data_IF_097345794938
#
_entry.id   IF_097345794938
#
_cell.length_a   1.000
_cell.length_b   1.000
_cell.length_c   1.000
_cell.angle_alpha   90.00
_cell.angle_beta   90.00
_cell.angle_gamma   90.00
#
_symmetry.space_group_name_H-M   'P 1'
#
loop_
_entity.id
_entity.type
_entity.pdbx_description
1 polymer ?
#
# COMPACT_ATOMS: atom_id res chain seq x y z
N UNK A 1 19.93 -19.77 -0.45
CA UNK A 1 18.55 -18.58 -0.50
C UNK A 1 18.63 -17.59 -0.19
N UNK A 2 18.94 -16.61 -0.65
CA UNK A 2 19.32 -14.93 0.09
C UNK A 2 17.94 -15.03 0.50
N UNK A 3 18.00 -14.32 1.92
CA UNK A 3 17.02 -13.93 2.69
C UNK A 3 16.10 -12.85 2.38
N UNK A 4 15.44 -12.58 1.37
CA UNK A 4 14.94 -11.58 0.97
C UNK A 4 14.07 -10.54 2.46
N UNK A 5 14.85 -9.26 2.50
CA UNK A 5 14.50 -8.89 3.53
C UNK A 5 13.08 -7.27 3.00
N UNK A 6 11.85 -7.44 3.63
CA UNK A 6 11.14 -6.50 3.32
C UNK A 6 11.72 -5.47 4.32
N UNK A 7 11.45 -4.20 3.32
CA UNK A 7 11.73 -2.38 4.50
C UNK A 7 10.49 -1.73 3.85
N UNK A 8 9.79 -1.46 4.61
CA UNK A 8 9.15 -0.64 5.03
C UNK A 8 8.61 0.82 5.25
N UNK A 9 7.99 1.50 4.39
CA UNK A 9 7.63 2.76 5.47
C UNK A 9 6.44 3.83 5.19
N UNK A 10 5.63 3.47 6.64
CA UNK A 10 4.26 3.49 6.60
C UNK A 10 3.79 4.02 7.22
N UNK A 11 2.77 4.62 7.58
CA UNK A 11 1.89 5.30 8.45
C UNK A 11 0.18 4.30 8.76
N UNK A 12 0.07 3.93 10.12
CA UNK A 12 -0.75 2.76 10.39
C UNK A 12 -2.02 3.69 10.96
N UNK A 13 -2.94 3.08 11.78
CA UNK A 13 -4.05 2.90 11.97
C UNK A 13 -4.38 2.15 12.64
N UNK A 14 -4.31 1.90 14.22
CA UNK A 14 -4.43 0.46 14.83
C UNK A 14 -6.06 0.74 15.79
N UNK A 15 -6.58 -0.50 16.10
CA UNK A 15 -7.67 0.17 17.27
C UNK A 15 -7.46 0.41 17.91
N UNK A 16 -6.43 0.23 18.67
CA UNK A 16 -5.86 1.12 19.72
C UNK A 16 -5.82 2.42 19.82
N UNK A 17 -5.29 3.04 18.57
CA UNK A 17 -5.02 4.34 18.10
C UNK A 17 -6.16 5.34 18.28
N UNK A 18 -7.09 4.54 17.75
CA UNK A 18 -8.23 5.49 17.06
C UNK A 18 -8.83 5.87 18.57
N UNK A 19 -8.83 7.25 18.69
CA UNK A 19 -9.53 7.81 20.16
C UNK A 19 -11.03 7.00 19.63
N UNK A 20 -11.68 6.10 20.58
CA UNK A 20 -12.79 5.74 20.93
C UNK A 20 -13.43 4.54 19.98
N UNK A 21 -13.01 3.18 19.96
CA UNK A 21 -14.07 1.79 19.64
C UNK A 21 -14.24 2.04 18.18
N UNK A 22 -13.49 2.50 17.45
CA UNK A 22 -13.51 2.65 15.86
C UNK A 22 -13.46 1.59 15.38
N UNK A 23 -14.47 0.99 14.65
CA UNK A 23 -14.61 -0.19 14.07
C UNK A 23 -14.29 0.16 12.54
N UNK A 24 -13.30 -0.54 11.88
CA UNK A 24 -13.03 0.29 10.60
C UNK A 24 -13.28 -1.25 9.35
N UNK A 25 -14.56 -0.45 8.81
CA UNK A 25 -14.75 -1.59 7.55
C UNK A 25 -13.75 -1.08 6.43
N UNK A 26 -13.02 -0.13 5.62
CA UNK A 26 -12.07 0.26 5.07
C UNK A 26 -11.62 1.63 5.11
N UNK A 27 -10.74 1.64 3.94
CA UNK A 27 -10.01 2.64 3.95
C UNK A 27 -9.87 3.21 2.14
N UNK A 28 -9.16 5.03 2.47
CA UNK A 28 -9.10 5.33 1.30
C UNK A 28 -8.07 6.58 0.94
N UNK A 29 -7.43 6.60 0.47
CA UNK A 29 -6.52 7.85 0.03
C UNK A 29 -6.17 7.48 -1.55
N UNK A 30 -5.53 8.44 -1.72
CA UNK A 30 -5.11 9.33 -3.07
C UNK A 30 -3.05 9.08 -2.87
N UNK A 31 -3.06 8.11 -3.55
CA UNK A 31 -1.05 8.03 -3.62
C UNK A 31 -0.69 8.44 -5.28
N UNK A 32 0.39 9.01 -4.84
CA UNK A 32 1.09 9.07 -5.88
C UNK A 32 2.09 8.23 -6.40
N UNK A 33 2.18 8.45 -7.92
CA UNK A 33 2.63 7.36 -8.98
C UNK A 33 4.06 7.85 -9.41
N UNK A 34 4.95 6.83 -8.90
CA UNK A 34 6.28 7.12 -9.68
C UNK A 34 6.56 5.89 -10.08
N UNK A 35 7.88 6.05 -10.85
CA UNK A 35 8.90 4.80 -11.45
C UNK A 35 9.78 4.62 -10.84
N UNK A 36 9.90 4.18 -10.04
CA UNK A 36 11.32 4.19 -8.63
C UNK A 36 12.33 3.19 -9.66
N UNK A 37 13.57 3.04 -9.67
CA UNK A 37 14.66 2.18 -10.41
C UNK A 37 14.61 0.80 -9.12
N UNK A 38 14.25 -0.15 -9.71
CA UNK A 38 14.50 -1.88 -9.34
C UNK A 38 16.04 -1.99 -9.43
N UNK A 39 16.82 -2.13 -8.54
CA UNK A 39 18.47 -2.58 -8.46
C UNK A 39 18.41 -4.13 -8.93
N UNK A 40 17.34 -4.78 -8.48
CA UNK A 40 17.83 -6.25 -8.83
C UNK A 40 16.24 -7.20 -9.61
N UNK A 41 16.20 -7.88 -10.13
CA UNK A 41 15.28 -8.55 -11.29
C UNK A 41 14.73 -9.06 -10.45
N UNK A 42 14.79 -9.75 -9.63
CA UNK A 42 13.82 -10.22 -8.41
C UNK A 42 13.06 -9.26 -6.90
N UNK A 43 13.54 -8.37 -7.25
CA UNK A 43 13.20 -6.98 -5.95
C UNK A 43 11.84 -6.17 -7.13
N UNK A 44 11.29 -5.30 -5.89
CA UNK A 44 10.15 -4.87 -6.22
C UNK A 44 10.52 -2.98 -5.54
N UNK A 45 9.36 -2.40 -5.92
CA UNK A 45 8.83 -1.24 -5.05
C UNK A 45 7.29 -1.04 -5.24
N UNK A 46 6.71 -0.64 -3.81
CA UNK A 46 5.48 -1.03 -3.73
C UNK A 46 4.84 0.51 -3.15
N UNK A 47 3.77 1.11 -3.48
CA UNK A 47 2.96 2.10 -2.82
C UNK A 47 1.73 1.40 -2.53
N UNK A 48 0.92 1.10 -1.52
CA UNK A 48 -0.33 0.57 -1.29
C UNK A 48 -1.30 0.77 0.27
N UNK A 49 -2.51 0.19 0.30
CA UNK A 49 -3.23 0.44 1.40
C UNK A 49 -3.40 -0.78 1.87
N UNK A 50 -3.13 -0.94 3.21
CA UNK A 50 -3.22 -2.79 3.72
C UNK A 50 -4.71 -2.83 4.30
N UNK A 51 -5.60 -3.50 4.14
CA UNK A 51 -6.20 -3.89 5.16
C UNK A 51 -6.29 -4.84 6.15
N UNK A 52 -6.27 -4.95 7.26
CA UNK A 52 -6.11 -6.09 8.02
C UNK A 52 -6.74 -6.64 9.03
N UNK A 53 -6.79 -7.64 9.43
CA UNK A 53 -7.49 -8.21 10.55
C UNK A 53 -7.12 -9.48 11.20
N UNK A 54 -6.62 -9.95 12.80
CA UNK A 54 -5.98 -10.76 12.89
C UNK A 54 -4.58 -10.34 13.90
N UNK A 55 -3.52 -11.53 13.71
CA UNK A 55 -1.98 -11.11 14.26
C UNK A 55 -1.33 -11.34 13.41
N UNK A 56 -0.39 -10.63 13.81
CA UNK A 56 1.42 -10.98 12.87
C UNK A 56 2.22 -11.94 13.92
N UNK A 57 1.69 -12.51 14.92
CA UNK A 57 2.09 -13.41 15.45
C UNK A 57 1.62 -14.73 14.98
N UNK A 58 1.97 -15.54 13.97
CA UNK A 58 1.53 -16.96 13.85
C UNK A 58 0.92 -16.86 12.35
N UNK A 59 -0.11 -17.84 12.27
CA UNK A 59 -0.87 -17.99 11.10
C UNK A 59 -2.28 -17.11 10.50
N UNK A 60 -2.38 -16.26 11.51
CA UNK A 60 -3.77 -15.49 11.84
C UNK A 60 -3.85 -14.34 11.41
N UNK A 61 -3.07 -13.77 10.20
CA UNK A 61 -3.35 -12.70 9.80
C UNK A 61 -4.01 -12.47 8.33
N UNK A 62 -4.96 -11.63 8.58
CA UNK A 62 -5.84 -11.69 7.27
C UNK A 62 -5.14 -10.40 6.49
N UNK A 63 -4.86 -10.32 4.89
CA UNK A 63 -4.75 -8.78 4.65
C UNK A 63 -5.58 -8.73 3.27
N UNK A 64 -6.00 -7.56 2.79
CA UNK A 64 -6.18 -7.49 1.12
C UNK A 64 -5.66 -5.70 1.33
N UNK A 65 -4.69 -5.91 0.03
CA UNK A 65 -3.81 -4.66 -0.50
C UNK A 65 -4.18 -4.50 -1.84
N UNK A 66 -4.04 -3.18 -2.09
CA UNK A 66 -4.10 -2.73 -3.19
C UNK A 66 -3.41 -1.84 -3.48
N UNK A 67 -2.96 -1.04 -4.87
CA UNK A 67 -1.92 0.32 -4.89
C UNK A 67 -1.43 0.01 -6.26
N UNK A 68 0.36 0.48 -6.36
CA UNK A 68 0.76 0.28 -7.36
C UNK A 68 2.17 -0.34 -7.06
N UNK A 69 2.72 -0.93 -7.68
CA UNK A 69 4.29 -1.50 -8.00
C UNK A 69 4.63 -1.74 -8.91
N UNK A 70 6.02 -1.86 -9.20
CA UNK A 70 7.18 -1.95 -9.98
C UNK A 70 7.44 -3.04 -9.51
N UNK A 71 7.03 -4.23 -10.53
CA UNK A 71 7.98 -5.57 -10.29
C UNK A 71 8.59 -6.53 -11.28
N UNK A 72 9.90 -6.10 -11.64
CA UNK A 72 10.47 -6.97 -13.34
C UNK A 72 9.94 -8.24 -13.39
N UNK A 73 10.26 -8.92 -12.07
CA UNK A 73 9.98 -10.46 -12.00
C UNK A 73 8.41 -10.80 -12.18
N UNK A 74 7.47 -9.98 -12.00
CA UNK A 74 6.39 -10.35 -11.96
C UNK A 74 5.41 -9.49 -13.66
N UNK A 75 6.00 -8.68 -13.75
CA UNK A 75 5.56 -8.03 -15.25
C UNK A 75 6.16 -8.13 -16.37
N UNK A 76 7.68 -8.36 -16.51
CA UNK A 76 8.40 -8.65 -17.24
C UNK A 76 8.75 -7.04 -17.81
N UNK A 77 8.77 -6.14 -16.87
CA UNK A 77 8.97 -4.60 -17.44
C UNK A 77 9.22 -3.83 -16.07
N UNK A 78 9.70 -2.54 -16.17
CA UNK A 78 9.71 -1.76 -14.99
C UNK A 78 8.88 -0.30 -15.22
N UNK A 79 7.65 -0.84 -15.72
CA UNK A 79 6.61 0.09 -15.20
C UNK A 79 5.69 -0.02 -14.28
N UNK A 80 5.01 1.32 -13.64
CA UNK A 80 4.43 0.92 -12.50
C UNK A 80 3.33 0.30 -12.76
N UNK A 81 2.35 -0.56 -12.16
CA UNK A 81 1.42 -1.75 -12.68
C UNK A 81 -0.03 -1.41 -11.22
N UNK A 82 -0.93 -0.98 -11.78
CA UNK A 82 -1.93 -0.89 -10.12
C UNK A 82 -2.40 -2.72 -10.23
N UNK A 83 -2.45 -2.85 -8.70
CA UNK A 83 -2.28 -4.59 -8.27
C UNK A 83 -3.03 -4.84 -7.24
N UNK A 84 -3.42 -6.08 -6.79
CA UNK A 84 -3.98 -6.40 -5.53
C UNK A 84 -3.06 -7.55 -5.18
N UNK A 85 -2.82 -7.38 -3.67
CA UNK A 85 -2.76 -9.08 -3.13
C UNK A 85 -3.88 -9.24 -1.96
N UNK A 86 -3.80 -9.95 -1.67
CA UNK A 86 -4.78 -10.67 -0.68
C UNK A 86 -4.39 -12.06 0.06
N UNK A 87 -4.15 -12.23 1.19
CA UNK A 87 -3.77 -13.70 2.13
C UNK A 87 -5.11 -13.71 3.18
N UNK A 88 -5.23 -14.91 3.64
CA UNK A 88 -6.31 -15.29 4.90
C UNK A 88 -4.81 -16.16 6.12
N UNK A 89 -3.76 -15.98 5.71
CA UNK A 89 -3.01 -16.75 6.72
C UNK A 89 -1.59 -16.41 7.13
N UNK A 90 -0.72 -14.98 6.74
CA UNK A 90 0.19 -14.62 7.12
C UNK A 90 0.71 -14.49 6.02
N UNK A 91 0.72 -14.88 4.72
CA UNK A 91 1.54 -15.13 3.54
C UNK A 91 1.85 -16.91 3.35
N UNK A 92 1.35 -17.21 4.36
CA UNK A 92 2.14 -18.92 4.18
C UNK A 92 2.00 -19.59 3.14
N UNK A 93 0.04 -20.19 2.86
CA UNK A 93 0.04 -20.96 2.01
C UNK A 93 -1.35 -20.68 1.15
N UNK A 94 -1.97 -19.37 1.82
CA UNK A 94 -2.99 -18.94 0.79
C UNK A 94 -2.19 -17.41 0.52
N UNK A 95 -3.48 -16.86 -0.56
CA UNK A 95 -3.22 -15.52 -0.96
C UNK A 95 -2.79 -15.41 -2.92
N UNK A 96 -3.18 -14.33 -3.32
CA UNK A 96 -2.95 -14.25 -4.43
C UNK A 96 -2.77 -12.63 -4.94
N UNK A 97 -1.81 -12.73 -5.89
CA UNK A 97 -1.27 -11.23 -6.74
C UNK A 97 -2.54 -11.35 -7.96
N UNK A 98 -3.10 -10.11 -7.99
CA UNK A 98 -3.80 -9.85 -8.84
C UNK A 98 -4.82 -10.72 -9.26
N UNK A 99 -4.87 -11.34 -10.60
CA UNK A 99 -6.23 -12.63 -11.11
C UNK A 99 -5.35 -13.77 -11.62
N UNK A 100 -4.12 -13.92 -10.86
CA UNK A 100 -3.28 -15.03 -11.65
C UNK A 100 -3.66 -16.29 -10.38
N UNK A 101 -4.63 -16.26 -9.93
CA UNK A 101 -5.43 -17.36 -8.76
C UNK A 101 -6.60 -16.79 -8.33
N UNK A 102 -7.54 -17.58 -8.01
CA UNK A 102 -9.14 -17.24 -7.57
C UNK A 102 -8.70 -16.41 -6.12
N UNK A 103 -10.16 -15.42 -6.01
CA UNK A 103 -9.79 -14.68 -4.83
C UNK A 103 -10.39 -13.14 -4.82
N UNK A 104 -9.89 -12.15 -6.43
CA UNK A 104 -10.40 -11.45 -6.21
C UNK A 104 -11.24 -11.52 -7.64
N UNK A 105 -12.93 -10.87 -7.77
CA UNK A 105 -13.56 -11.21 -8.64
C UNK A 105 -13.51 -9.70 -9.42
N UNK A 106 -12.53 -9.38 -10.40
CA UNK A 106 -12.79 -7.94 -11.18
C UNK A 106 -14.12 -8.24 -12.33
N UNK A 107 -14.69 -6.87 -11.68
CA UNK A 107 -15.94 -6.67 -12.57
C UNK A 107 -16.21 -5.25 -13.80
N UNK A 108 -15.36 -5.17 -13.39
CA UNK A 108 -15.23 -3.54 -14.67
C UNK A 108 -13.89 -3.82 -15.61
N UNK A 109 -14.64 -3.84 -16.85
CA UNK A 109 -13.91 -3.65 -18.10
C UNK A 109 -13.32 -3.03 -18.62
N UNK A 110 -13.26 -1.39 -18.00
CA UNK A 110 -12.24 -0.43 -17.85
C UNK A 110 -10.80 -0.43 -17.39
N UNK A 111 -10.86 -0.75 -16.15
CA UNK A 111 -9.55 -0.68 -15.26
C UNK A 111 -9.43 -1.98 -15.20
N UNK A 112 -8.34 -2.68 -15.50
CA UNK A 112 -7.73 -3.88 -15.09
C UNK A 112 -6.56 -3.93 -14.18
N UNK A 113 -6.44 -5.13 -13.31
CA UNK A 113 -5.84 -4.97 -12.48
C UNK A 113 -4.50 -5.95 -13.38
N UNK A 114 -3.33 -4.95 -13.04
CA UNK A 114 -2.11 -5.48 -13.58
C UNK A 114 -2.04 -4.49 -14.51
N UNK A 115 -2.67 -3.77 -14.93
CA UNK A 115 -2.28 -2.65 -16.03
C UNK A 115 -1.40 -1.52 -15.92
N UNK A 116 -0.54 -1.13 -17.15
CA UNK A 116 0.43 -0.18 -16.69
C UNK A 116 -0.39 1.36 -16.02
N UNK A 117 0.65 1.99 -15.55
CA UNK A 117 -0.20 3.46 -15.24
C UNK A 117 0.55 4.35 -16.24
N UNK A 118 -0.31 4.90 -16.84
CA UNK A 118 0.40 6.09 -17.30
C UNK A 118 -0.36 7.27 -17.08
N UNK A 119 -0.10 8.77 -17.37
CA UNK A 119 1.02 8.75 -17.38
C UNK A 119 2.04 8.90 -15.32
N UNK A 120 3.46 8.96 -15.10
CA UNK A 120 3.43 9.48 -13.99
C UNK A 120 4.36 10.36 -13.61
N UNK A 121 4.60 10.82 -11.89
CA UNK A 121 5.46 11.84 -12.05
C UNK A 121 6.66 11.87 -11.96
N UNK A 122 7.05 12.96 -11.75
CA UNK A 122 8.39 13.46 -12.20
C UNK A 122 9.06 14.69 -11.18
N UNK A 123 10.36 14.57 -10.67
CA UNK A 123 11.00 15.68 -10.11
C UNK A 123 10.54 16.97 -10.56
N UNK A 124 10.51 17.93 -9.76
CA UNK A 124 10.24 19.16 -10.08
C UNK A 124 9.17 19.28 -11.19
N UNK A 125 8.36 18.53 -11.45
CA UNK A 125 7.75 18.26 -12.76
C UNK A 125 6.01 18.38 -12.64
N UNK A 126 5.25 17.38 -13.72
CA UNK A 126 3.97 17.19 -13.34
C UNK A 126 3.79 15.95 -12.43
N UNK A 127 2.98 16.10 -11.49
CA UNK A 127 2.81 14.98 -10.51
C UNK A 127 1.36 14.55 -10.85
N UNK A 128 1.34 13.23 -10.89
CA UNK A 128 0.42 12.43 -10.97
C UNK A 128 -0.46 11.25 -9.70
N UNK A 129 -1.60 11.15 -9.94
CA UNK A 129 -1.78 10.42 -8.42
C UNK A 129 -3.48 9.56 -9.14
N UNK A 130 -3.35 8.54 -8.02
CA UNK A 130 -4.76 7.42 -8.33
C UNK A 130 -5.27 7.56 -6.65
N UNK A 131 -6.81 7.08 -6.68
CA UNK A 131 -7.32 7.40 -5.68
C UNK A 131 -7.87 6.20 -5.40
N UNK A 132 -7.99 5.18 -4.37
CA UNK A 132 -8.20 3.41 -3.94
C UNK A 132 -9.02 3.93 -3.12
N UNK A 133 -10.41 3.26 -3.01
CA UNK A 133 -10.86 2.89 -1.72
C UNK A 133 -10.92 1.20 -1.94
N UNK A 134 -10.93 0.64 -0.36
CA UNK A 134 -11.57 -0.57 -0.41
C UNK A 134 -12.29 -0.46 0.97
N UNK A 135 -13.74 -0.89 0.93
CA UNK A 135 -14.58 -1.26 1.74
C UNK A 135 -15.46 -2.57 2.09
N UNK A 136 -16.09 -2.77 2.99
CA UNK A 136 -16.81 -4.01 3.22
C UNK A 136 -18.19 -3.51 3.26
N UNK A 137 -19.29 -4.25 2.06
CA UNK A 137 -20.04 -3.95 1.62
C UNK A 137 -21.26 -4.63 3.30
N UNK A 138 -21.67 -3.49 3.61
CA UNK A 138 -22.89 -3.94 4.98
C UNK A 138 -23.87 -4.48 4.24
N UNK A 139 -24.28 -4.77 3.05
CA UNK A 139 -25.35 -5.84 2.58
C UNK A 139 -24.78 -7.10 2.25
N UNK A 140 -23.83 -7.23 1.43
CA UNK A 140 -23.22 -8.20 1.39
C UNK A 140 -22.12 -9.10 1.63
N UNK A 141 -21.33 -8.50 2.56
CA UNK A 141 -20.38 -8.65 3.34
C UNK A 141 -18.98 -8.47 2.37
N UNK A 142 -18.89 -9.03 1.36
CA UNK A 142 -17.48 -8.88 0.43
C UNK A 142 -17.06 -7.71 0.61
N UNK A 143 -15.83 -7.43 0.20
CA UNK A 143 -15.01 -6.45 0.21
C UNK A 143 -15.03 -5.62 -0.91
N UNK A 144 -15.11 -4.52 -1.29
CA UNK A 144 -15.25 -3.90 -2.39
C UNK A 144 -13.58 -3.01 -2.70
N UNK A 145 -13.58 -2.66 -3.91
CA UNK A 145 -12.53 -1.82 -4.55
C UNK A 145 -12.70 -0.92 -5.62
N UNK A 146 -12.49 0.02 -5.14
CA UNK A 146 -13.14 1.21 -6.11
C UNK A 146 -11.86 2.32 -6.63
N UNK A 147 -11.53 2.41 -7.79
CA UNK A 147 -10.66 3.45 -8.54
C UNK A 147 -10.76 5.11 -8.65
N UNK A 148 -10.42 5.99 -9.04
CA UNK A 148 -10.40 7.21 -9.09
C UNK A 148 -11.54 7.97 -8.53
N UNK A 149 -12.50 8.51 -9.13
CA UNK A 149 -14.10 8.94 -9.01
C UNK A 149 -14.90 7.62 -8.61
N UNK A 150 -14.32 6.83 -7.89
CA UNK A 150 -15.50 5.45 -7.38
C UNK A 150 -15.76 4.51 -8.30
N UNK A 151 -14.99 4.47 -9.50
CA UNK A 151 -15.44 3.08 -10.13
C UNK A 151 -15.12 2.25 -9.70
N UNK A 152 -15.89 1.37 -10.01
CA UNK A 152 -15.79 0.14 -9.00
C UNK A 152 -14.65 -1.01 -9.80
N UNK A 153 -14.24 -1.50 -9.54
CA UNK A 153 -13.33 -2.29 -10.39
C UNK A 153 -13.76 -3.81 -9.88
N UNK A 154 -14.17 -4.38 -8.79
CA UNK A 154 -13.99 -5.45 -8.01
C UNK A 154 -13.78 -5.80 -6.64
N UNK A 155 -13.90 -7.17 -6.30
CA UNK A 155 -14.45 -7.92 -4.86
C UNK A 155 -13.86 -8.77 -4.40
N UNK A 156 -13.43 -8.65 -3.07
CA UNK A 156 -12.98 -10.19 -2.37
C UNK A 156 -13.76 -10.68 -2.09
N UNK A 157 -14.62 -11.86 -1.79
CA UNK A 157 -15.88 -12.87 -1.46
C UNK A 157 -15.47 -12.74 0.38
N UNK A 158 -16.30 -12.52 0.94
CA UNK A 158 -16.14 -12.70 2.09
C UNK A 158 -15.48 -13.90 2.54
N UNK A 159 -15.90 -15.15 1.88
CA UNK A 159 -15.56 -16.49 2.42
C UNK A 159 -14.43 -16.97 2.56
N UNK A 160 -13.37 -15.84 1.55
CA UNK A 160 -12.24 -16.54 1.72
C UNK A 160 -11.25 -16.34 2.44
N UNK A 161 -11.69 -15.42 3.76
CA UNK A 161 -11.17 -14.37 5.23
C UNK A 161 -12.09 -15.16 6.10
N UNK A 162 -11.07 -15.31 7.61
CA UNK A 162 -11.32 -15.70 8.89
C UNK A 162 -11.88 -14.74 9.84
N UNK A 163 -10.74 -13.52 9.83
CA UNK A 163 -10.54 -12.17 10.31
C UNK A 163 -11.53 -10.82 9.72
N UNK A 164 -11.31 -11.08 8.56
CA UNK A 164 -11.91 -9.71 7.49
C UNK A 164 -13.30 -10.63 7.12
N UNK A 165 -13.47 -11.46 7.14
CA UNK A 165 -15.42 -11.84 7.52
C UNK A 165 -16.04 -11.11 8.06
N UNK A 166 -15.19 -10.43 9.34
CA UNK A 166 -15.93 -9.01 10.50
C UNK A 166 -15.75 -7.75 9.90
N UNK A 167 -15.01 -7.48 9.98
CA UNK A 167 -13.80 -6.33 10.44
C UNK A 167 -13.00 -5.64 10.21
N UNK A 168 -11.80 -4.79 9.77
CA UNK A 168 -10.67 -4.94 9.87
C UNK A 168 -9.80 -4.09 11.11
N UNK A 169 -8.67 -4.93 11.97
CA UNK A 169 -8.51 -3.77 13.17
C UNK A 169 -7.15 -3.07 12.61
N UNK A 170 -6.79 -3.55 11.59
CA UNK A 170 -5.69 -1.99 11.46
C UNK A 170 -5.91 -1.96 9.99
N UNK A 171 -5.78 -0.20 9.37
CA UNK A 171 -5.20 -0.32 8.43
C UNK A 171 -3.71 0.59 8.06
N UNK A 172 -3.31 0.41 6.90
CA UNK A 172 -2.07 0.54 6.99
C UNK A 172 -1.88 1.71 5.31
N UNK A 173 -1.23 2.68 5.36
CA UNK A 173 -0.98 3.16 4.17
C UNK A 173 0.73 2.97 4.07
N UNK A 174 1.56 3.27 2.88
CA UNK A 174 2.66 3.10 2.90
C UNK A 174 3.54 2.47 1.32
N UNK A 175 5.17 2.38 1.38
CA UNK A 175 5.49 2.07 0.33
C UNK A 175 6.33 0.86 1.62
N UNK A 176 6.67 0.21 0.59
CA UNK A 176 7.55 -1.12 0.87
C UNK A 176 8.54 -1.77 -0.73
N UNK A 177 9.48 -2.45 0.29
CA UNK A 177 10.70 -2.58 -1.00
C UNK A 177 11.33 -3.73 -0.64
N UNK A 178 11.53 -4.97 -1.41
CA UNK A 178 12.55 -5.62 -1.26
C UNK A 178 14.12 -5.54 -1.43
N UNK A 179 15.01 -5.87 -0.13
CA UNK A 179 16.00 -5.48 -0.69
C UNK A 179 17.02 -7.02 -0.59
N UNK A 180 17.77 -7.61 -1.71
CA UNK A 180 17.61 -9.16 -1.88
C UNK A 180 19.35 -9.21 -1.33
N UNK A 181 19.95 -8.08 -0.84
CA UNK A 181 20.97 -8.17 -0.14
C UNK A 181 21.58 -8.20 0.91
N UNK A 182 20.47 -8.13 1.57
CA UNK A 182 20.14 -7.93 3.55
C UNK A 182 21.32 -9.43 4.25
N UNK A 183 21.67 -10.55 3.61
CA UNK A 183 22.01 -11.46 4.03
C UNK A 183 23.90 -10.74 4.33
N UNK A 184 24.52 -9.89 2.70
CA UNK A 184 25.81 -9.60 2.75
C UNK A 184 25.64 -8.13 3.72
N UNK A 185 24.52 -7.78 4.69
CA UNK A 185 24.48 -6.09 5.09
C UNK A 185 24.55 -5.22 4.73
N UNK A 186 24.12 -5.41 3.29
CA UNK A 186 24.06 -4.20 2.52
C UNK A 186 22.64 -3.88 1.97
N UNK A 187 22.61 -2.81 2.04
CA UNK A 187 20.88 -2.19 1.36
C UNK A 187 21.30 -2.35 -0.96
N UNK A 188 20.04 -2.79 -1.27
CA UNK A 188 20.70 -2.41 -2.95
C UNK A 188 19.95 -1.06 -2.77
N UNK A 189 20.15 -0.51 -3.95
CA UNK A 189 19.59 1.14 -5.13
C UNK A 189 18.36 0.68 -5.54
N UNK A 190 17.40 0.40 -4.49
CA UNK A 190 16.25 0.15 -4.68
C UNK A 190 15.57 0.98 -4.51
N UNK A 191 14.50 1.78 -5.07
CA UNK A 191 14.01 3.37 -4.99
C UNK A 191 12.29 3.08 -4.15
N UNK A 192 12.20 3.48 -3.40
CA UNK A 192 11.03 3.32 -2.65
C UNK A 192 9.97 4.94 -3.57
N UNK A 193 9.11 4.66 -3.98
CA UNK A 193 8.26 5.77 -4.39
C UNK A 193 9.03 6.50 -5.47
N UNK A 194 9.27 8.19 -5.26
CA UNK A 194 10.14 8.49 -5.59
C UNK A 194 12.24 8.74 -6.03
N UNK A 195 11.96 7.65 -4.80
CA UNK A 195 13.56 7.40 -4.46
C UNK A 195 14.61 9.04 -3.87
N UNK A 196 13.13 9.86 -3.31
CA UNK A 196 13.25 11.02 -2.61
C UNK A 196 13.17 10.55 -0.92
N UNK A 197 14.24 11.23 -0.58
CA UNK A 197 13.42 11.03 1.48
C UNK A 197 12.14 12.35 1.19
N UNK A 198 11.56 11.93 2.12
CA UNK A 198 10.14 12.30 2.98
C UNK A 198 10.20 14.30 2.99
N UNK A 199 11.25 14.83 3.82
CA UNK A 199 11.42 15.50 3.66
C UNK A 199 11.99 17.03 2.19
N UNK A 200 12.02 15.66 1.28
CA UNK A 200 11.95 16.67 -0.06
C UNK A 200 10.73 17.12 -0.50
N UNK A 201 9.71 16.93 -0.28
CA UNK A 201 7.93 17.16 0.30
C UNK A 201 7.63 17.31 -1.42
N UNK A 202 6.57 18.10 -1.41
CA UNK A 202 5.80 18.09 -2.87
C UNK A 202 6.58 18.41 -4.27
N UNK A 203 5.65 17.24 -5.08
CA UNK A 203 6.78 17.45 -6.33
C UNK A 203 8.46 16.62 -6.30
N UNK A 204 8.64 16.24 -5.09
CA UNK A 204 9.82 15.46 -5.11
C UNK A 204 9.87 13.96 -4.52
N UNK A 205 9.72 14.07 -3.53
CA UNK A 205 8.95 13.23 -2.55
C UNK A 205 7.95 12.65 -2.74
N UNK A 206 7.69 11.53 -2.85
CA UNK A 206 5.92 10.88 -2.87
C UNK A 206 5.15 10.81 -1.58
N UNK A 207 4.37 10.89 -2.08
CA UNK A 207 2.76 11.05 -0.98
C UNK A 207 1.74 10.26 -1.07
N UNK A 208 0.97 9.90 -0.18
CA UNK A 208 -0.17 9.94 -0.32
C UNK A 208 -0.74 10.86 0.84
N UNK A 209 -2.12 11.27 0.30
CA UNK A 209 -2.48 12.34 1.15
C UNK A 209 -4.52 11.89 1.09
N UNK A 210 -5.21 12.84 1.87
CA UNK A 210 -6.54 12.64 1.74
C UNK A 210 -6.83 11.20 2.77
N UNK A 211 -6.09 10.60 3.70
CA UNK A 211 -6.09 9.60 4.20
C UNK A 211 -7.60 9.28 4.91
N UNK A 212 -8.43 8.22 4.50
CA UNK A 212 -9.51 8.21 5.25
C UNK A 212 -9.92 6.63 5.33
N UNK A 213 -10.74 6.59 6.54
CA UNK A 213 -11.30 5.33 6.94
C UNK A 213 -12.46 5.05 6.79
N UNK A 214 -13.03 4.11 6.56
CA UNK A 214 -14.44 3.87 6.29
C UNK A 214 -15.07 3.42 7.85
N UNK A 215 -16.17 3.95 8.36
CA UNK A 215 -16.47 3.50 9.89
C UNK A 215 -17.65 2.85 9.55
N UNK A 216 -18.36 2.52 10.58
CA UNK A 216 -19.41 1.54 11.23
C UNK A 216 -20.80 1.72 10.98
N UNK A 217 -20.81 3.18 10.32
CA UNK A 217 -22.05 3.66 9.82
C UNK A 217 -21.54 3.25 8.01
N UNK A 218 -20.86 3.14 7.39
CA UNK A 218 -19.97 2.83 6.47
C UNK A 218 -19.96 4.50 5.37
N UNK A 219 -19.35 5.31 6.34
CA UNK A 219 -19.19 6.44 5.86
C UNK A 219 -17.75 7.28 6.01
N UNK A 220 -17.02 8.03 5.06
CA UNK A 220 -16.25 7.96 4.99
C UNK A 220 -15.28 8.98 6.31
N UNK A 221 -14.35 8.56 7.41
CA UNK A 221 -13.84 10.18 8.01
C UNK A 221 -12.31 10.31 8.09
N UNK A 222 -11.56 11.36 8.01
CA UNK A 222 -10.43 11.97 7.73
C UNK A 222 -9.46 10.61 8.85
N UNK A 223 -8.82 9.60 8.59
CA UNK A 223 -7.96 9.18 9.31
C UNK A 223 -7.25 9.58 9.93
N UNK A 224 -7.15 10.17 11.78
CA UNK A 224 -6.70 10.58 12.52
C UNK A 224 -6.26 10.41 13.43
N UNK A 225 -4.41 10.66 13.87
CA UNK A 225 -3.49 10.62 14.64
C UNK A 225 -2.97 8.48 14.17
N UNK A 226 -2.82 9.00 13.21
CA UNK A 226 -2.06 8.23 12.08
C UNK A 226 -0.43 7.78 13.14
N UNK A 227 0.23 6.78 13.32
CA UNK A 227 1.54 6.69 13.97
C UNK A 227 2.40 6.69 12.39
N UNK A 228 3.44 6.37 12.54
CA UNK A 228 4.52 6.06 11.40
C UNK A 228 5.50 4.96 11.58
N UNK A 229 5.91 4.48 11.18
CA UNK A 229 6.76 3.46 11.11
C UNK A 229 7.71 3.30 9.85
N UNK A 230 9.28 3.40 10.45
CA UNK A 230 10.46 3.41 8.98
C UNK A 230 11.36 2.27 9.62
N UNK A 231 11.71 1.12 8.72
CA UNK A 231 12.42 0.54 9.70
C UNK A 231 14.05 0.72 9.16
N UNK A 232 14.14 1.12 8.01
CA UNK A 232 15.79 2.53 8.74
C UNK A 232 15.60 3.38 7.61
N UNK A 233 15.06 4.10 8.72
CA UNK A 233 15.01 5.89 8.19
C UNK A 233 16.20 6.67 7.64
N UNK A 234 17.76 5.66 7.51
CA UNK A 234 18.67 6.33 6.96
C UNK A 234 18.38 5.85 5.31
N UNK A 235 17.43 4.92 4.92
CA UNK A 235 17.66 4.22 3.46
C UNK A 235 16.39 4.67 2.97
N UNK A 236 14.92 4.65 4.00
CA UNK A 236 13.77 5.15 3.31
C UNK A 236 13.18 5.91 4.60
N UNK A 237 12.52 6.92 4.49
CA UNK A 237 11.51 7.41 5.72
C UNK A 237 10.43 7.89 5.18
N UNK A 238 9.67 8.44 6.15
CA UNK A 238 8.53 8.90 6.20
C UNK A 238 8.20 10.16 7.34
N UNK A 239 6.87 11.26 6.92
CA UNK A 239 6.91 12.31 7.56
C UNK A 239 5.37 12.52 7.02
N UNK A 240 4.47 12.31 8.46
CA UNK A 240 3.06 12.71 8.31
C UNK A 240 3.12 14.36 8.49
N UNK A 241 2.07 14.48 8.24
CA UNK A 241 1.45 16.21 8.75
C UNK A 241 -0.25 16.06 8.22
N UNK A 242 -0.70 17.35 8.26
CA UNK A 242 -2.36 17.67 7.78
C UNK A 242 -2.70 19.01 7.85
N UNK A 243 -3.73 19.21 6.77
CA UNK A 243 -3.94 20.32 6.42
C UNK A 243 -5.35 20.23 5.72
N UNK A 244 -6.03 21.58 5.70
CA UNK A 244 -7.43 21.59 5.26
C UNK A 244 -7.59 21.49 3.53
N UNK A 245 -6.47 21.05 2.81
CA UNK A 245 -6.40 20.91 1.28
C UNK A 245 -6.00 19.36 1.25
N UNK A 246 -5.27 19.24 1.69
CA UNK A 246 -4.74 17.47 1.84
C UNK A 246 -5.36 15.94 2.78
N UNK A 247 -6.23 16.73 3.61
CA UNK A 247 -6.76 15.47 4.82
C UNK A 247 -5.17 15.70 5.42
N UNK A 248 -5.80 14.68 6.03
CA UNK A 248 -4.30 13.71 6.33
C UNK A 248 -3.80 13.18 5.22
N UNK A 249 -1.86 13.04 5.51
CA UNK A 249 -1.53 12.95 4.72
C UNK A 249 0.47 13.10 5.48
N UNK A 250 0.70 11.75 3.93
CA UNK A 250 2.19 11.74 4.49
C UNK A 250 3.27 12.03 3.35
N UNK A 251 4.48 12.25 3.06
CA UNK A 251 5.68 12.05 2.54
C UNK A 251 6.58 10.84 2.61
N UNK A 252 6.95 10.21 2.04
CA UNK A 252 7.49 8.68 2.29
C UNK A 252 8.42 8.38 0.79
N UNK A 253 9.67 7.71 1.47
CA UNK A 253 10.68 7.14 0.30
C UNK A 253 11.82 7.41 0.42
N UNK A 254 12.59 6.90 -0.51
CA UNK A 254 14.06 7.43 -0.56
C UNK A 254 15.12 6.55 -1.36
N UNK A 255 16.42 6.53 -1.38
CA UNK A 255 16.72 5.98 -2.95
C UNK A 255 17.87 4.48 -2.30
N UNK A 256 17.12 3.70 -1.16
CA UNK A 256 17.77 2.77 -0.86
C UNK A 256 19.25 3.11 -0.01
N UNK A 257 20.48 2.91 -1.08
CA UNK A 257 22.10 2.76 -0.67
C UNK A 257 21.87 3.81 -0.55
N UNK A 258 23.01 4.26 0.05
CA UNK A 258 23.07 5.77 -0.08
C UNK A 258 24.28 6.21 1.34
N UNK A 259 25.03 6.70 1.04
CA UNK A 259 26.34 6.47 2.27
C UNK A 259 25.78 7.04 3.64
N UNK A 260 24.78 6.73 4.22
CA UNK A 260 23.97 7.23 5.32
C UNK A 260 23.43 5.93 5.96
N UNK A 261 23.24 4.72 4.49
CA UNK A 261 22.77 3.22 4.43
C UNK A 261 23.52 2.94 3.78
N UNK A 262 24.61 2.12 3.85
CA UNK A 262 25.36 1.47 3.28
C UNK A 262 25.08 -0.07 2.98
#
# INVERSE_FOLDING_TARGET
MQSLLLLAAAAFMNESNAFTGLNVFGAKATINVWEPQIAEGNEFSLSQIWILSGSFDGSDLNSIEAGWQVSPELYGDSRPRLFTYWTSDSYQATGCYNLLCSGFIQTNSRIAIGAAISPVSSLSGNQYDITILIWKDPKLGNWWMSFGDSVLVGYWPTEIFTHLADKATMVEWGGEVVNSRADDGRHTTTQMGSGQFAEEGFGKASYFRNLEVVDSDNSLSSARDVSTLAENTNCYNIKSSSNAEWGTYFYYGGPGNNPSCP
#
